data_IF_097100130681
#
_entry.id   IF_097100130681
#
_cell.length_a   1.000
_cell.length_b   1.000
_cell.length_c   1.000
_cell.angle_alpha   90.00
_cell.angle_beta   90.00
_cell.angle_gamma   90.00
#
_symmetry.space_group_name_H-M   'P 1'
#
loop_
_entity.id
_entity.type
_entity.pdbx_description
1 polymer ?
#
# COMPACT_ATOMS: atom_id res chain seq x y z
N UNK A 1 8.23 23.40 -17.59
CA UNK A 1 7.76 22.34 -16.66
C UNK A 1 8.09 21.31 -16.32
N UNK A 2 8.64 20.99 -15.08
CA UNK A 2 9.52 19.41 -14.46
C UNK A 2 8.61 18.41 -14.95
N UNK A 3 9.11 17.56 -16.12
CA UNK A 3 8.99 16.14 -16.13
C UNK A 3 9.76 15.13 -15.38
N UNK A 4 8.90 14.32 -14.80
CA UNK A 4 9.73 13.31 -14.14
C UNK A 4 9.41 11.76 -14.84
N UNK A 5 10.18 10.81 -15.35
CA UNK A 5 10.61 9.75 -15.72
C UNK A 5 11.66 8.71 -15.18
N UNK A 6 11.44 7.62 -15.94
CA UNK A 6 12.36 6.35 -15.47
C UNK A 6 13.88 6.56 -16.22
N UNK A 7 14.16 7.57 -17.35
CA UNK A 7 15.37 8.23 -17.66
C UNK A 7 15.89 9.64 -16.65
N UNK A 8 14.89 9.95 -16.04
CA UNK A 8 15.23 11.07 -14.94
C UNK A 8 14.59 12.17 -14.98
N UNK A 9 14.26 13.54 -14.80
CA UNK A 9 13.98 14.63 -14.82
C UNK A 9 14.14 15.67 -16.07
N UNK A 10 13.36 16.02 -16.73
CA UNK A 10 13.26 17.32 -17.74
C UNK A 10 12.71 18.02 -17.77
N UNK A 11 13.25 19.28 -18.58
CA UNK A 11 12.06 20.76 -18.11
C UNK A 11 12.06 20.69 -19.75
N UNK A 12 10.63 20.75 -19.97
CA UNK A 12 10.01 21.00 -20.89
C UNK A 12 9.50 22.08 -21.14
N UNK A 13 9.44 23.04 -22.11
CA UNK A 13 8.97 24.08 -22.61
C UNK A 13 7.28 24.32 -22.81
N UNK A 14 6.81 24.16 -21.92
CA UNK A 14 5.24 23.83 -22.27
C UNK A 14 4.37 25.26 -23.14
N UNK A 15 3.64 25.33 -24.23
CA UNK A 15 3.19 26.11 -24.68
C UNK A 15 1.58 26.55 -24.22
N UNK A 16 1.14 27.72 -23.82
CA UNK A 16 -0.16 27.63 -23.58
C UNK A 16 -0.73 28.33 -24.60
N UNK A 17 -1.96 27.91 -24.89
CA UNK A 17 -2.87 28.66 -25.97
C UNK A 17 -3.82 29.65 -24.82
N UNK A 18 -4.23 30.23 -25.81
CA UNK A 18 -5.51 31.63 -25.65
C UNK A 18 -6.82 30.53 -26.17
N UNK A 19 -7.55 29.66 -25.33
CA UNK A 19 -9.04 29.44 -25.79
C UNK A 19 -10.20 30.60 -25.31
N UNK A 20 -11.31 30.40 -25.65
CA UNK A 20 -12.66 30.47 -24.79
C UNK A 20 -13.54 29.16 -25.07
N UNK A 21 -13.58 29.15 -23.95
CA UNK A 21 -14.57 28.06 -23.14
C UNK A 21 -15.63 28.84 -22.45
N UNK A 22 -17.39 28.19 -23.43
CA UNK A 22 -18.29 29.34 -22.51
C UNK A 22 -18.51 30.14 -22.22
N UNK A 23 -17.60 31.63 -23.02
CA UNK A 23 -17.56 32.60 -22.64
C UNK A 23 -16.23 33.26 -21.42
N UNK A 24 -15.38 32.56 -21.26
CA UNK A 24 -14.43 32.23 -19.84
C UNK A 24 -13.18 31.97 -20.83
N UNK A 25 -12.52 33.00 -20.88
CA UNK A 25 -10.92 32.94 -21.69
C UNK A 25 -10.02 31.75 -20.36
N UNK A 26 -9.82 30.57 -21.49
CA UNK A 26 -9.09 29.41 -20.90
C UNK A 26 -7.88 29.72 -21.56
N UNK A 27 -6.73 29.26 -20.58
CA UNK A 27 -5.44 28.67 -21.54
C UNK A 27 -5.15 27.39 -20.69
N UNK A 28 -5.86 26.61 -21.39
CA UNK A 28 -5.25 25.14 -21.79
C UNK A 28 -3.74 24.75 -22.15
N UNK A 29 -3.11 24.30 -21.29
CA UNK A 29 -1.86 23.60 -21.84
C UNK A 29 -1.84 22.75 -22.86
N UNK A 30 -0.67 22.39 -23.67
CA UNK A 30 -1.01 21.16 -24.60
C UNK A 30 -1.11 19.98 -23.93
N UNK A 31 -0.63 19.48 -22.97
CA UNK A 31 -0.53 18.33 -21.93
C UNK A 31 -2.19 18.22 -21.57
N UNK A 32 -2.89 19.26 -21.40
CA UNK A 32 -4.26 19.61 -21.05
C UNK A 32 -4.94 18.82 -22.84
N UNK A 33 -4.90 19.42 -23.50
CA UNK A 33 -5.34 19.50 -24.90
C UNK A 33 -5.46 17.85 -25.04
N UNK A 34 -4.03 17.13 -24.73
CA UNK A 34 -3.41 16.10 -25.46
C UNK A 34 -4.04 14.96 -24.64
N UNK A 35 -4.40 15.33 -23.29
CA UNK A 35 -4.68 14.39 -21.92
C UNK A 35 -3.42 13.16 -21.89
N UNK A 36 -2.27 13.87 -21.86
CA UNK A 36 -0.93 13.26 -21.71
C UNK A 36 -0.65 12.99 -20.45
N UNK A 37 -1.03 13.64 -19.38
CA UNK A 37 -0.35 13.77 -18.10
C UNK A 37 -1.82 14.22 -17.13
N UNK A 38 -2.85 13.41 -16.52
CA UNK A 38 -4.26 13.57 -16.27
C UNK A 38 -3.47 13.66 -14.82
N UNK A 39 -2.87 13.09 -14.16
CA UNK A 39 -2.62 12.98 -12.81
C UNK A 39 -1.05 13.45 -12.50
N UNK A 40 -0.78 15.15 -13.10
CA UNK A 40 0.59 15.03 -12.89
C UNK A 40 1.74 14.49 -13.60
N UNK A 41 2.93 15.76 -13.43
CA UNK A 41 4.07 15.56 -14.95
C UNK A 41 4.60 14.24 -14.20
N UNK A 42 4.15 13.10 -14.21
CA UNK A 42 5.19 11.69 -13.38
C UNK A 42 4.47 10.65 -14.20
N UNK A 43 5.37 10.03 -15.48
CA UNK A 43 5.18 9.15 -16.12
C UNK A 43 4.50 7.94 -16.00
N UNK A 44 3.68 7.53 -16.43
CA UNK A 44 3.06 6.26 -15.82
C UNK A 44 3.80 4.89 -15.88
N UNK A 45 5.17 4.84 -16.49
CA UNK A 45 6.09 3.58 -16.06
C UNK A 45 6.68 3.84 -15.00
N UNK A 46 6.90 5.13 -14.55
CA UNK A 46 7.48 5.48 -13.22
C UNK A 46 6.07 5.53 -12.26
N UNK A 47 5.09 5.19 -12.16
CA UNK A 47 4.74 5.13 -11.30
C UNK A 47 4.23 3.77 -11.16
N UNK A 48 4.27 2.92 -11.95
CA UNK A 48 4.12 1.45 -12.38
C UNK A 48 5.37 1.03 -11.51
N UNK A 49 6.63 1.25 -12.12
CA UNK A 49 8.12 0.74 -11.52
C UNK A 49 8.03 0.92 -9.61
N UNK A 50 7.40 2.39 -9.38
CA UNK A 50 7.73 2.61 -7.73
C UNK A 50 6.16 2.16 -7.25
N UNK A 51 5.42 1.97 -7.51
CA UNK A 51 4.58 0.48 -7.18
C UNK A 51 4.41 -0.28 -7.20
N UNK A 52 5.44 -1.15 -8.24
CA UNK A 52 5.94 -2.47 -8.12
C UNK A 52 7.06 -2.98 -6.62
N UNK A 53 7.55 -2.24 -7.03
CA UNK A 53 8.91 -1.97 -5.56
C UNK A 53 8.58 -2.25 -4.59
N UNK A 54 7.46 -1.34 -3.92
CA UNK A 54 6.68 -0.86 -3.23
C UNK A 54 6.21 -2.38 -2.19
N UNK A 55 5.81 -3.20 -2.84
CA UNK A 55 5.20 -4.31 -2.66
C UNK A 55 6.06 -5.05 -1.16
N UNK A 56 7.80 -4.90 -2.11
CA UNK A 56 9.00 -5.69 -1.49
C UNK A 56 10.02 -4.48 -0.57
N UNK A 57 10.09 -3.20 -0.96
CA UNK A 57 10.80 -2.38 -0.26
C UNK A 57 9.90 -1.46 0.52
N UNK A 58 10.57 -1.06 1.75
CA UNK A 58 10.15 0.68 2.16
C UNK A 58 9.96 1.37 0.67
N UNK A 59 9.02 2.69 1.01
CA UNK A 59 8.96 3.36 0.64
C UNK A 59 10.62 4.71 0.06
N UNK A 60 10.97 4.44 1.60
CA UNK A 60 12.82 5.19 1.36
C UNK A 60 13.38 4.35 0.56
N UNK A 61 13.47 2.80 0.63
CA UNK A 61 14.19 1.78 -0.10
C UNK A 61 13.93 2.15 -1.63
N UNK A 62 12.74 2.11 -2.12
CA UNK A 62 12.11 2.45 -3.78
C UNK A 62 12.73 4.32 -4.12
N UNK A 63 12.51 4.82 -2.97
CA UNK A 63 13.05 6.05 -3.63
C UNK A 63 14.66 6.34 -4.10
N UNK A 64 15.25 5.67 -3.21
CA UNK A 64 17.37 5.04 -3.36
C UNK A 64 17.50 4.37 -4.29
N UNK A 65 16.28 3.35 -4.66
CA UNK A 65 16.13 2.57 -6.01
C UNK A 65 16.20 3.62 -7.25
N UNK A 66 15.08 4.24 -7.03
CA UNK A 66 15.06 4.92 -8.17
C UNK A 66 16.19 6.30 -8.27
N UNK A 67 16.94 6.57 -7.65
CA UNK A 67 17.81 7.65 -7.49
C UNK A 67 19.11 6.45 -8.03
N UNK A 68 19.49 4.85 -7.85
CA UNK A 68 20.44 4.52 -8.44
C UNK A 68 19.95 3.82 -9.76
N UNK A 69 18.63 3.59 -10.32
CA UNK A 69 18.46 3.49 -11.26
C UNK A 69 18.62 4.86 -12.39
N UNK A 70 17.86 6.01 -12.06
CA UNK A 70 17.55 6.86 -13.22
C UNK A 70 18.90 8.39 -12.89
N UNK A 71 20.00 7.18 -11.73
CA UNK A 71 20.89 9.03 -12.01
C UNK A 71 20.66 9.86 -10.75
N UNK A 72 19.26 9.89 -11.16
CA UNK A 72 18.70 11.24 -10.73
C UNK A 72 17.53 11.24 -8.87
N UNK A 73 17.30 11.94 -7.82
CA UNK A 73 16.18 12.17 -7.09
C UNK A 73 14.68 12.64 -7.80
N UNK A 74 14.16 11.31 -8.35
CA UNK A 74 12.67 11.48 -9.24
C UNK A 74 12.00 11.47 -8.54
N UNK A 75 11.60 10.80 -7.15
CA UNK A 75 10.75 10.73 -6.20
C UNK A 75 10.70 10.53 -5.28
N UNK A 76 10.11 11.22 -4.06
CA UNK A 76 10.48 11.05 -2.57
C UNK A 76 9.64 9.93 -2.30
N UNK A 77 10.01 9.39 -1.25
CA UNK A 77 8.91 8.25 -0.32
C UNK A 77 7.75 8.89 -0.07
N UNK A 78 7.59 10.02 0.53
CA UNK A 78 6.50 10.80 0.53
C UNK A 78 5.37 10.69 -1.28
N UNK A 79 5.77 10.80 -1.75
CA UNK A 79 5.47 10.92 -3.71
C UNK A 79 5.33 9.10 -3.84
N UNK A 80 6.40 8.34 -3.58
CA UNK A 80 5.65 7.04 -4.08
C UNK A 80 4.47 6.44 -3.02
N UNK A 81 4.47 7.01 -1.67
CA UNK A 81 2.89 6.40 -0.97
C UNK A 81 2.19 7.20 -1.45
N UNK A 82 1.79 8.15 -2.17
CA UNK A 82 0.75 8.85 -2.46
C UNK A 82 0.06 8.26 -3.95
N UNK A 83 1.37 7.38 -4.79
CA UNK A 83 1.12 7.09 -6.07
C UNK A 83 -0.09 5.64 -5.62
N UNK A 84 0.99 4.97 -4.60
CA UNK A 84 0.44 3.81 -3.88
C UNK A 84 -0.64 3.58 -3.25
N UNK A 85 -1.02 4.73 -2.59
CA UNK A 85 -2.52 5.37 -1.88
C UNK A 85 -3.30 5.36 -2.73
N UNK A 86 -3.17 6.24 -3.88
CA UNK A 86 -4.31 6.62 -5.26
C UNK A 86 -4.41 5.37 -6.03
N UNK A 87 -3.15 4.50 -6.39
CA UNK A 87 -3.24 2.83 -6.91
C UNK A 87 -4.60 2.29 -5.74
N UNK A 88 -4.75 2.11 -4.81
CA UNK A 88 -5.22 1.43 -3.93
C UNK A 88 -6.88 2.07 -4.14
N UNK A 89 -6.46 3.32 -3.66
CA UNK A 89 -8.34 3.96 -4.03
C UNK A 89 -8.80 3.42 -5.64
N UNK A 90 -8.17 3.94 -6.34
CA UNK A 90 -8.77 2.94 -7.44
C UNK A 90 -9.44 1.91 -7.69
N UNK A 91 -8.51 0.77 -7.15
CA UNK A 91 -8.65 -0.34 -6.79
C UNK A 91 -10.01 -0.85 -6.20
N UNK A 92 -9.98 -0.21 -4.92
CA UNK A 92 -11.07 -0.30 -3.76
C UNK A 92 -12.40 0.14 -4.60
N UNK A 93 -12.59 1.32 -5.35
CA UNK A 93 -13.87 1.62 -5.96
C UNK A 93 -13.98 0.98 -6.93
N UNK A 94 -13.37 0.21 -7.73
CA UNK A 94 -13.34 -0.86 -8.78
C UNK A 94 -13.96 -1.95 -8.07
N UNK A 95 -13.67 -2.65 -6.86
CA UNK A 95 -13.89 -4.08 -6.29
C UNK A 95 -15.29 -3.25 -6.36
N UNK A 96 -15.52 -2.28 -5.07
CA UNK A 96 -16.74 -1.72 -4.70
C UNK A 96 -17.88 -1.38 -5.70
N UNK A 97 -17.73 -1.05 -7.05
CA UNK A 97 -18.38 -1.01 -8.30
C UNK A 97 -18.96 -2.64 -8.54
N UNK A 98 -18.12 -2.89 -8.53
CA UNK A 98 -18.38 -5.07 -9.06
C UNK A 98 -18.96 -5.80 -7.96
N UNK A 99 -19.04 -5.48 -6.57
CA UNK A 99 -19.50 -5.96 -5.68
C UNK A 99 -21.15 -5.57 -5.88
N UNK A 100 -20.85 -4.03 -5.98
CA UNK A 100 -22.37 -3.61 -5.59
C UNK A 100 -23.66 -4.04 -6.94
N UNK A 101 -22.55 -4.12 -8.26
CA UNK A 101 -23.23 -4.85 -9.52
C UNK A 101 -24.00 -6.07 -9.21
N UNK A 102 -22.87 -7.19 -9.10
CA UNK A 102 -22.71 -8.60 -8.44
C UNK A 102 -24.36 -8.93 -7.77
N UNK A 103 -24.78 -7.90 -6.36
CA UNK A 103 -25.51 -7.78 -5.83
C UNK A 103 -26.98 -7.08 -5.69
N UNK A 104 -27.02 -6.50 -6.94
CA UNK A 104 -27.93 -5.69 -7.93
C UNK A 104 -28.70 -6.46 -8.52
N UNK A 105 -27.54 -7.52 -9.15
CA UNK A 105 -28.18 -8.22 -10.13
C UNK A 105 -28.86 -9.60 -10.18
N UNK A 106 -28.23 -10.46 -9.09
CA UNK A 106 -28.20 -11.86 -7.86
C UNK A 106 -29.40 -12.11 -6.99
N UNK A 107 -29.70 -10.69 -6.63
CA UNK A 107 -30.75 -10.73 -4.96
C UNK A 107 -30.50 -11.63 -4.03
N UNK A 108 -28.98 -11.88 -4.35
CA UNK A 108 -28.49 -13.26 -3.43
C UNK A 108 -29.59 -12.95 -1.86
N UNK A 109 -29.82 -14.15 -1.71
CA UNK A 109 -31.14 -14.17 -1.33
C UNK A 109 -30.67 -14.95 0.23
N UNK A 110 -29.89 -15.40 0.82
CA UNK A 110 -29.49 -15.52 2.03
C UNK A 110 -27.41 -15.16 1.53
N UNK A 111 -27.23 -14.39 2.54
CA UNK A 111 -25.67 -14.17 3.15
C UNK A 111 -25.06 -15.01 4.08
N UNK A 112 -24.55 -16.03 4.43
CA UNK A 112 -24.03 -16.62 4.99
C UNK A 112 -24.30 -15.58 6.46
N UNK A 113 -24.79 -16.21 7.59
CA UNK A 113 -24.68 -15.48 8.65
C UNK A 113 -23.53 -15.55 9.52
N UNK A 114 -22.86 -14.59 9.70
CA UNK A 114 -21.88 -14.26 9.63
C UNK A 114 -21.36 -14.26 11.53
N UNK A 115 -20.89 -14.94 12.38
CA UNK A 115 -21.15 -14.74 13.70
C UNK A 115 -20.45 -13.43 14.32
N UNK A 116 -21.22 -12.99 14.80
CA UNK A 116 -21.18 -11.55 15.21
C UNK A 116 -19.71 -11.51 16.57
N UNK A 117 -19.85 -12.76 16.94
CA UNK A 117 -18.98 -13.00 17.86
C UNK A 117 -17.99 -14.28 17.68
N UNK A 118 -16.70 -14.17 17.35
CA UNK A 118 -15.76 -14.95 16.33
C UNK A 118 -14.73 -15.05 18.07
N UNK A 119 -14.80 -16.52 19.13
CA UNK A 119 -14.00 -16.87 19.66
C UNK A 119 -12.56 -16.45 19.26
N UNK A 120 -11.87 -15.78 19.26
CA UNK A 120 -10.86 -15.49 18.91
C UNK A 120 -10.08 -15.31 19.88
N UNK A 121 -9.12 -16.16 20.19
CA UNK A 121 -8.57 -16.58 21.18
C UNK A 121 -7.51 -15.06 22.58
N UNK A 122 -7.81 -15.98 23.54
CA UNK A 122 -7.84 -14.80 24.67
C UNK A 122 -6.49 -15.32 25.41
N UNK A 123 -5.50 -14.24 25.25
CA UNK A 123 -4.35 -14.71 25.76
C UNK A 123 -4.21 -14.23 27.21
N UNK A 124 -5.32 -14.13 27.66
CA UNK A 124 -5.22 -14.01 29.08
C UNK A 124 -5.88 -15.77 29.67
N UNK A 125 -6.59 -16.25 28.76
CA UNK A 125 -7.07 -17.79 29.14
C UNK A 125 -6.30 -18.74 29.59
N UNK A 126 -5.80 -19.52 30.80
CA UNK A 126 -4.87 -20.31 30.93
C UNK A 126 -4.57 -21.60 29.91
N UNK A 127 -3.43 -20.97 29.71
CA UNK A 127 -3.14 -22.87 28.43
C UNK A 127 -2.19 -23.56 29.20
N UNK A 128 -2.41 -24.81 28.71
CA UNK A 128 -1.86 -25.82 28.80
C UNK A 128 -1.08 -25.89 28.17
N UNK A 129 0.54 -25.97 27.66
CA UNK A 129 1.19 -26.43 26.47
C UNK A 129 1.44 -27.55 26.80
N UNK A 130 1.21 -28.41 25.45
CA UNK A 130 1.06 -29.52 25.59
C UNK A 130 2.32 -29.96 24.47
N UNK A 131 3.02 -29.93 24.94
CA UNK A 131 4.79 -30.64 23.94
C UNK A 131 4.62 -32.22 23.77
N UNK A 132 4.38 -32.62 22.94
CA UNK A 132 5.17 -34.41 22.30
C UNK A 132 5.91 -34.21 21.42
N UNK A 133 6.89 -34.33 22.42
CA UNK A 133 8.20 -35.29 21.75
C UNK A 133 8.07 -36.52 22.28
N UNK A 134 9.03 -37.39 21.01
CA UNK A 134 8.25 -38.56 21.07
C UNK A 134 9.96 -39.32 21.79
N UNK A 135 10.40 -38.69 23.16
CA UNK A 135 11.06 -39.26 24.13
C UNK A 135 10.88 -38.76 25.53
N UNK A 136 10.80 -39.50 26.43
CA UNK A 136 10.01 -39.76 27.62
C UNK A 136 11.04 -39.13 28.41
N UNK A 137 10.95 -37.74 28.39
CA UNK A 137 11.91 -36.87 29.15
C UNK A 137 10.65 -36.36 30.49
N UNK A 138 11.43 -36.27 32.19
CA UNK A 138 10.89 -35.90 33.48
C UNK A 138 10.66 -34.82 33.41
N UNK A 139 9.31 -34.67 33.87
CA UNK A 139 8.11 -33.69 34.56
C UNK A 139 8.20 -32.06 33.53
N UNK A 140 6.79 -32.42 32.56
CA UNK A 140 6.29 -30.80 32.40
C UNK A 140 5.68 -29.48 33.02
N UNK A 141 6.23 -28.31 32.84
CA UNK A 141 5.35 -27.29 33.49
C UNK A 141 4.06 -26.95 33.34
N UNK A 142 3.21 -26.91 34.35
CA UNK A 142 1.95 -26.84 33.87
C UNK A 142 1.51 -25.73 33.59
N UNK A 143 2.02 -24.73 33.23
CA UNK A 143 1.41 -23.54 33.17
C UNK A 143 2.55 -22.44 32.73
N UNK A 144 2.16 -21.74 31.91
CA UNK A 144 3.43 -20.30 31.10
C UNK A 144 3.31 -19.45 31.93
N UNK A 145 4.84 -19.36 32.11
CA UNK A 145 4.77 -18.02 32.89
C UNK A 145 4.75 -16.81 32.22
N UNK A 146 3.91 -15.79 32.90
CA UNK A 146 3.72 -13.82 32.09
C UNK A 146 5.07 -13.91 31.82
N UNK A 147 5.36 -13.03 31.29
CA UNK A 147 6.52 -12.26 30.83
C UNK A 147 6.63 -11.16 31.63
N UNK A 148 6.44 -10.87 32.72
CA UNK A 148 6.56 -10.07 34.14
C UNK A 148 7.21 -10.97 34.75
N UNK A 149 6.48 -12.67 34.51
CA UNK A 149 7.04 -13.64 35.78
C UNK A 149 8.64 -14.26 35.30
N UNK A 150 9.28 -13.59 34.62
CA UNK A 150 10.63 -14.34 33.96
C UNK A 150 11.65 -13.27 34.36
N UNK A 151 12.23 -14.01 35.43
CA UNK A 151 13.54 -13.62 36.08
C UNK A 151 14.75 -12.88 34.98
N UNK A 152 14.77 -11.44 35.11
CA UNK A 152 15.74 -10.72 34.44
C UNK A 152 17.02 -11.54 34.54
N UNK A 153 17.47 -11.53 33.01
CA UNK A 153 19.14 -12.28 32.55
C UNK A 153 20.26 -11.95 33.53
N UNK A 154 20.01 -10.36 34.38
CA UNK A 154 21.48 -9.86 34.81
C UNK A 154 21.33 -10.38 35.83
N UNK A 155 20.87 -11.29 36.76
CA UNK A 155 20.95 -12.09 38.02
C UNK A 155 21.73 -13.52 38.00
N UNK A 156 22.84 -13.59 37.44
CA UNK A 156 24.16 -14.38 37.67
C UNK A 156 25.31 -14.24 37.47
N UNK A 157 26.05 -13.33 38.73
CA UNK A 157 27.02 -13.38 38.61
C UNK A 157 27.35 -13.72 40.49
#
# INVERSE_FOLDING_TARGET
MTIRSLHGKFVFGVCRFCGIENGKEIYPTWFGLTSQFPDGYVSSRLREFSAFYSNRLSYAGVAELLRRVCGDSVLSGAGIREIVAGKASEINRAIGKEVADLLSDRKPSVFPVINAEVAVYDRKTEETLIFDDGIQVKKQKTTRKKAADRPSENSLL
#
